data_IF_773388951844
#
_entry.id   IF_773388951844
#
_cell.length_a   1.000
_cell.length_b   1.000
_cell.length_c   1.000
_cell.angle_alpha   90.00
_cell.angle_beta   90.00
_cell.angle_gamma   90.00
#
_symmetry.space_group_name_H-M   'P 1'
#
loop_
_entity.id
_entity.type
_entity.pdbx_description
1 polymer ?
#
# COMPACT_ATOMS: atom_id res chain seq x y z
N UNK A 1 -20.59 44.13 -10.80
CA UNK A 1 -19.49 43.00 -10.27
C UNK A 1 -18.92 42.54 -11.74
N UNK A 2 -18.06 42.51 -12.39
CA UNK A 2 -17.75 40.82 -13.16
C UNK A 2 -17.52 40.22 -12.16
N UNK A 3 -18.32 38.95 -12.02
CA UNK A 3 -17.11 37.75 -10.96
C UNK A 3 -16.39 37.56 -12.46
N UNK A 4 -15.22 37.28 -12.12
CA UNK A 4 -13.83 36.68 -13.18
C UNK A 4 -13.54 35.39 -12.67
N UNK A 5 -14.31 34.43 -14.40
CA UNK A 5 -14.43 33.10 -14.34
C UNK A 5 -13.21 32.54 -14.24
N UNK A 6 -12.94 32.12 -13.18
CA UNK A 6 -11.14 31.48 -13.14
C UNK A 6 -11.26 29.86 -13.83
N UNK A 7 -11.12 30.11 -14.89
CA UNK A 7 -10.55 29.18 -16.11
C UNK A 7 -9.35 28.30 -15.06
N UNK A 8 -9.70 27.12 -14.81
CA UNK A 8 -8.39 26.18 -14.22
C UNK A 8 -8.11 25.07 -15.66
N UNK A 9 -6.86 25.22 -15.36
CA UNK A 9 -6.34 24.12 -16.45
C UNK A 9 -6.06 22.38 -15.78
N UNK A 10 -6.39 21.97 -16.37
CA UNK A 10 -5.96 20.35 -15.80
C UNK A 10 -4.71 19.87 -16.57
N UNK A 11 -4.14 18.79 -15.36
CA UNK A 11 -3.75 17.85 -16.53
C UNK A 11 -3.67 16.88 -16.74
N UNK A 12 -3.67 16.76 -17.86
CA UNK A 12 -4.26 15.07 -18.60
C UNK A 12 -4.12 13.80 -18.28
N UNK A 13 -3.25 13.76 -16.99
CA UNK A 13 -2.33 12.51 -17.01
C UNK A 13 -3.00 11.76 -15.80
N UNK A 14 -3.16 12.91 -14.61
CA UNK A 14 -3.49 12.45 -13.36
C UNK A 14 -5.44 13.78 -12.93
N UNK A 15 -5.65 14.02 -13.46
CA UNK A 15 -6.84 15.19 -13.63
C UNK A 15 -6.69 16.12 -12.53
N UNK A 16 -5.48 16.77 -12.42
CA UNK A 16 -5.22 17.79 -10.95
C UNK A 16 -5.44 19.15 -11.75
N UNK A 17 -6.01 19.77 -11.13
CA UNK A 17 -6.33 21.72 -11.66
C UNK A 17 -5.72 22.11 -11.13
N UNK A 18 -5.25 23.53 -11.84
CA UNK A 18 -4.00 24.15 -11.75
C UNK A 18 -4.67 25.85 -12.38
N UNK A 19 -4.83 26.75 -11.16
CA UNK A 19 -5.02 28.33 -11.34
C UNK A 19 -4.42 29.17 -12.87
N UNK A 20 -3.28 28.29 -12.82
CA UNK A 20 -2.49 28.88 -13.83
C UNK A 20 -1.80 28.13 -14.79
N UNK A 21 -1.53 28.53 -16.36
CA UNK A 21 -0.72 27.82 -17.13
C UNK A 21 0.80 27.48 -16.59
N UNK A 22 1.18 28.16 -15.88
CA UNK A 22 2.88 27.91 -15.21
C UNK A 22 3.05 26.98 -14.23
N UNK A 23 1.80 26.86 -13.31
CA UNK A 23 2.31 25.59 -12.44
C UNK A 23 1.68 24.16 -13.18
N UNK A 24 0.10 24.83 -14.32
CA UNK A 24 0.57 22.93 -14.79
C UNK A 24 1.87 22.99 -15.69
N UNK A 25 2.14 23.35 -16.35
CA UNK A 25 3.55 23.20 -17.07
C UNK A 25 4.60 22.63 -16.34
N UNK A 26 4.66 22.98 -15.11
CA UNK A 26 5.81 22.53 -14.03
C UNK A 26 5.20 21.43 -13.34
N UNK A 27 4.19 21.25 -13.45
CA UNK A 27 3.56 20.06 -12.74
C UNK A 27 3.77 18.38 -14.17
N UNK A 28 3.23 18.75 -15.04
CA UNK A 28 3.58 18.05 -16.36
C UNK A 28 5.02 17.71 -16.75
N UNK A 29 5.90 18.53 -16.39
CA UNK A 29 7.70 18.00 -16.51
C UNK A 29 7.79 17.21 -15.50
N UNK A 30 7.45 17.52 -14.11
CA UNK A 30 7.20 16.31 -13.02
C UNK A 30 7.08 15.04 -13.89
N UNK A 31 6.18 14.78 -13.81
CA UNK A 31 5.12 13.63 -13.98
C UNK A 31 5.82 12.89 -15.34
N UNK A 32 6.14 13.73 -16.36
CA UNK A 32 7.52 13.29 -17.61
C UNK A 32 8.32 12.66 -16.79
N UNK A 33 8.83 13.94 -16.19
CA UNK A 33 10.39 12.68 -15.46
C UNK A 33 10.31 11.11 -14.48
N UNK A 34 9.16 11.78 -14.09
CA UNK A 34 8.69 10.09 -13.23
C UNK A 34 8.09 9.14 -14.20
N UNK A 35 7.14 9.53 -15.03
CA UNK A 35 7.12 8.18 -15.46
C UNK A 35 7.60 8.12 -17.15
N UNK A 36 8.87 8.89 -17.24
CA UNK A 36 10.20 8.77 -18.22
C UNK A 36 10.77 7.25 -18.29
N UNK A 37 10.20 6.19 -18.71
CA UNK A 37 10.36 4.66 -18.74
C UNK A 37 12.32 5.15 -18.65
N UNK A 38 12.50 4.60 -17.51
CA UNK A 38 13.79 4.50 -17.40
C UNK A 38 14.63 3.32 -18.18
N UNK A 39 15.02 3.72 -19.12
CA UNK A 39 15.83 2.54 -19.97
C UNK A 39 16.50 1.39 -19.09
N UNK A 40 16.94 1.90 -18.51
CA UNK A 40 18.08 1.01 -16.92
C UNK A 40 17.11 0.50 -15.65
N UNK A 41 15.81 0.60 -16.12
CA UNK A 41 15.57 -0.49 -15.00
C UNK A 41 15.40 -1.78 -15.12
N UNK A 42 16.53 -2.60 -14.55
CA UNK A 42 16.80 -3.96 -14.37
C UNK A 42 15.20 -5.05 -14.95
N UNK A 43 15.26 -5.63 -15.97
CA UNK A 43 13.94 -6.26 -16.14
C UNK A 43 13.85 -7.52 -14.90
N UNK A 44 12.97 -7.84 -14.04
CA UNK A 44 13.45 -8.95 -13.20
C UNK A 44 12.82 -9.80 -14.07
N UNK A 45 14.11 -10.93 -14.23
CA UNK A 45 14.04 -11.96 -14.98
C UNK A 45 12.64 -12.65 -14.73
N UNK A 46 11.90 -12.94 -15.26
CA UNK A 46 10.31 -13.81 -15.19
C UNK A 46 10.82 -15.25 -14.62
N UNK A 47 11.71 -15.61 -14.37
CA UNK A 47 12.55 -16.91 -13.47
C UNK A 47 11.99 -16.02 -11.96
N UNK A 48 12.61 -15.37 -11.42
CA UNK A 48 12.09 -14.70 -10.71
C UNK A 48 10.44 -14.30 -9.61
N UNK A 49 9.90 -13.79 -10.79
CA UNK A 49 8.61 -13.90 -10.48
C UNK A 49 8.23 -14.99 -10.00
N UNK A 50 8.16 -16.41 -11.15
CA UNK A 50 8.07 -17.39 -10.72
C UNK A 50 8.19 -18.21 -9.46
N UNK A 51 9.56 -17.73 -9.21
CA UNK A 51 10.31 -18.52 -7.74
C UNK A 51 9.36 -17.72 -6.14
N UNK A 52 9.26 -16.38 -6.69
CA UNK A 52 8.82 -15.78 -5.88
C UNK A 52 6.94 -15.70 -5.43
N UNK A 53 6.51 -16.11 -6.66
CA UNK A 53 4.80 -17.07 -6.52
C UNK A 53 4.88 -18.16 -6.02
N UNK A 54 5.86 -19.14 -6.29
CA UNK A 54 6.33 -20.32 -5.84
C UNK A 54 6.42 -20.44 -4.14
N UNK A 55 7.17 -19.61 -3.71
CA UNK A 55 7.31 -19.03 -2.27
C UNK A 55 6.14 -19.19 -1.61
N UNK A 56 5.42 -18.54 -2.12
CA UNK A 56 3.98 -17.70 -1.51
C UNK A 56 3.61 -18.73 -1.51
N UNK A 57 2.89 -19.19 -2.33
CA UNK A 57 2.36 -20.86 -2.31
C UNK A 57 2.64 -21.52 -1.40
N UNK A 58 3.62 -22.08 -1.03
CA UNK A 58 4.52 -22.65 -0.43
C UNK A 58 3.97 -22.40 0.76
N UNK A 59 4.14 -21.26 1.34
CA UNK A 59 4.08 -20.88 2.54
C UNK A 59 2.84 -20.75 3.08
N UNK A 60 1.98 -20.38 2.13
CA UNK A 60 0.30 -20.50 2.41
C UNK A 60 -0.51 -21.95 2.76
N UNK A 61 0.26 -22.69 1.93
CA UNK A 61 0.11 -24.21 2.39
C UNK A 61 1.04 -25.09 3.42
N UNK A 62 1.93 -24.14 3.67
CA UNK A 62 2.07 -25.19 5.80
C UNK A 62 1.74 -23.71 6.38
N UNK A 63 1.34 -23.03 6.56
CA UNK A 63 0.32 -22.33 7.40
C UNK A 63 -0.91 -22.77 7.04
N UNK A 64 -1.86 -23.31 5.85
CA UNK A 64 -2.97 -24.04 6.03
C UNK A 64 -3.02 -25.09 6.84
N UNK A 65 -2.24 -25.92 6.78
CA UNK A 65 -1.40 -27.24 7.11
C UNK A 65 -1.20 -27.56 8.23
N UNK A 66 -0.54 -26.34 9.44
CA UNK A 66 -0.51 -26.47 10.29
C UNK A 66 -1.27 -25.93 11.52
N UNK A 67 -2.65 -25.11 11.34
CA UNK A 67 -3.65 -24.61 11.52
C UNK A 67 -4.48 -25.88 11.58
N UNK A 68 -4.52 -26.69 10.24
CA UNK A 68 -5.15 -28.15 10.69
C UNK A 68 -4.59 -29.01 11.78
N UNK A 69 -3.67 -28.94 11.98
CA UNK A 69 -2.79 -30.21 12.42
C UNK A 69 -2.71 -29.84 13.88
N UNK A 70 -3.02 -28.40 14.34
CA UNK A 70 -3.39 -28.21 15.61
C UNK A 70 -4.23 -28.33 16.34
N UNK A 71 -5.70 -28.56 15.66
CA UNK A 71 -6.99 -28.71 15.99
C UNK A 71 -7.15 -30.68 16.02
N UNK A 72 -5.98 -31.05 15.71
CA UNK A 72 -6.04 -32.74 15.68
C UNK A 72 -5.45 -33.16 17.23
N UNK A 73 -4.76 -32.58 17.85
CA UNK A 73 -3.88 -32.70 19.48
C UNK A 73 -5.52 -32.56 20.37
N UNK A 74 -5.90 -33.46 20.93
CA UNK A 74 -7.26 -33.22 22.06
C UNK A 74 -6.01 -32.02 23.08
N UNK A 75 -6.99 -31.02 23.30
CA UNK A 75 -6.39 -30.42 24.49
C UNK A 75 -6.94 -30.70 25.29
N UNK A 76 -6.05 -31.01 26.82
CA UNK A 76 -7.08 -31.53 28.02
C UNK A 76 -7.44 -30.07 28.41
N UNK A 77 -8.48 -29.70 28.92
CA UNK A 77 -9.43 -29.11 29.41
C UNK A 77 -8.96 -28.43 30.90
N UNK A 78 -8.19 -27.67 30.55
CA UNK A 78 -7.44 -26.78 32.55
C UNK A 78 -8.46 -25.85 32.38
N UNK A 79 -9.34 -26.37 33.11
CA UNK A 79 -10.36 -25.38 33.98
C UNK A 79 -9.83 -24.43 34.80
N UNK A 80 -8.95 -23.23 34.57
CA UNK A 80 -9.07 -22.09 35.23
C UNK A 80 -8.59 -20.42 34.20
N UNK A 81 -9.04 -20.09 33.91
CA UNK A 81 -9.55 -18.62 33.72
C UNK A 81 -10.79 -17.50 33.49
N UNK A 82 -11.36 -17.44 34.66
CA UNK A 82 -11.84 -16.64 35.17
C UNK A 82 -11.73 -14.98 34.72
N UNK A 83 -12.24 -14.21 33.18
CA UNK A 83 -12.71 -13.10 33.66
C UNK A 83 -11.35 -12.36 33.04
N UNK A 84 -11.38 -11.80 31.54
CA UNK A 84 -11.29 -10.48 31.61
C UNK A 84 -11.90 -10.49 29.96
N UNK A 85 -12.87 -9.88 29.84
CA UNK A 85 -13.49 -9.26 28.05
C UNK A 85 -12.81 -9.46 27.20
N UNK A 86 -12.60 -10.44 26.46
CA UNK A 86 -11.66 -9.80 25.01
C UNK A 86 -12.98 -9.81 23.97
N UNK A 87 -12.92 -8.06 24.31
CA UNK A 87 -13.06 -7.20 22.68
C UNK A 87 -12.47 -7.99 21.07
N UNK A 88 -13.24 -9.01 20.80
CA UNK A 88 -12.49 -9.54 19.71
C UNK A 88 -12.77 -8.56 18.43
N UNK A 89 -11.14 -7.85 18.72
CA UNK A 89 -11.19 -6.56 17.39
C UNK A 89 -10.47 -7.85 15.97
N UNK A 90 -11.48 -7.55 14.94
CA UNK A 90 -11.09 -8.20 14.36
C UNK A 90 -9.47 -8.05 13.62
N UNK A 91 -8.69 -9.16 12.95
CA UNK A 91 -7.83 -9.23 12.83
C UNK A 91 -7.04 -7.82 11.47
N UNK A 92 -7.95 -8.22 10.90
CA UNK A 92 -8.42 -7.02 9.75
C UNK A 92 -8.17 -5.44 10.21
N UNK A 93 -9.09 -5.51 11.22
CA UNK A 93 -9.15 -3.95 12.23
C UNK A 93 -7.77 -3.38 12.78
N UNK A 94 -6.99 -4.17 12.94
CA UNK A 94 -6.00 -4.42 13.91
C UNK A 94 -4.42 -4.17 12.46
N UNK A 95 -4.78 -4.37 11.67
CA UNK A 95 -3.69 -4.06 10.45
C UNK A 95 -3.98 -3.33 9.78
N UNK A 96 -5.01 -2.55 9.50
CA UNK A 96 -5.78 -1.22 8.86
C UNK A 96 -5.10 0.25 9.99
N UNK A 97 -5.56 -0.29 11.24
CA UNK A 97 -4.56 0.86 12.13
C UNK A 97 -3.55 0.93 12.62
N UNK A 98 -2.64 -0.15 11.79
CA UNK A 98 -1.10 -0.35 11.67
C UNK A 98 -0.19 0.50 10.15
N UNK A 99 -1.50 0.53 9.38
CA UNK A 99 -1.05 0.82 8.07
C UNK A 99 -0.69 2.14 8.06
N UNK A 100 -1.90 2.73 8.96
CA UNK A 100 -2.49 4.35 8.66
C UNK A 100 -1.43 5.20 9.61
N UNK A 101 -0.67 4.08 10.32
CA UNK A 101 0.11 5.13 11.63
C UNK A 101 1.76 5.20 11.15
N UNK A 102 1.42 4.67 9.84
CA UNK A 102 3.30 4.66 9.04
C UNK A 102 3.85 5.71 8.22
N UNK A 103 2.49 6.29 7.36
CA UNK A 103 2.49 7.16 6.47
C UNK A 103 2.77 8.88 6.63
N UNK A 104 4.06 8.50 7.74
CA UNK A 104 4.78 10.53 7.75
C UNK A 104 5.26 10.26 6.31
N UNK A 105 4.66 11.02 5.16
CA UNK A 105 4.99 11.53 4.27
C UNK A 105 6.36 12.61 4.55
N UNK A 106 7.75 11.96 4.46
CA UNK A 106 8.98 12.26 4.39
C UNK A 106 9.12 13.74 2.87
N UNK A 107 8.75 14.58 3.23
CA UNK A 107 8.87 15.30 2.27
C UNK A 107 10.33 15.63 2.57
N UNK A 108 10.83 15.70 0.83
CA UNK A 108 11.94 15.41 0.46
C UNK A 108 12.75 17.05 0.65
N UNK A 109 14.33 17.44 1.63
CA UNK A 109 14.28 18.56 1.51
C UNK A 109 14.81 19.29 0.03
N UNK A 110 14.02 20.72 -0.21
CA UNK A 110 14.53 21.43 -1.46
C UNK A 110 15.50 21.68 -1.09
N UNK A 111 16.69 20.48 -2.28
CA UNK A 111 18.63 21.52 -2.28
C UNK A 111 17.74 23.15 -3.04
N UNK A 112 18.35 24.04 -2.30
CA UNK A 112 18.78 25.40 -2.79
C UNK A 112 19.56 25.60 -4.07
#
# INVERSE_FOLDING_TARGET
MPSTILSFSHCSTCDKEYKNSKGLTRHKHYVQRYNQRRQELDEIPLNTIDEFKQIIVAEIHRKLTLSFKVCADPIPWNNNLQDQSVEEIDPLEKLLKLSIKKQKIKRRPRFL
#
